data_IF_927157893254
#
_entry.id   IF_927157893254
#
_cell.length_a   1.000
_cell.length_b   1.000
_cell.length_c   1.000
_cell.angle_alpha   90.00
_cell.angle_beta   90.00
_cell.angle_gamma   90.00
#
_symmetry.space_group_name_H-M   'P 1'
#
loop_
_entity.id
_entity.type
_entity.pdbx_description
1 polymer ?
#
# COMPACT_ATOMS: atom_id res chain seq x y z
N UNK A 1 15.44 3.37 8.32
CA UNK A 1 15.55 2.99 9.84
C UNK A 1 13.85 2.28 10.19
N UNK A 2 13.97 1.50 11.29
CA UNK A 2 11.91 1.14 11.53
C UNK A 2 11.63 2.06 13.12
N UNK A 3 10.99 3.21 12.51
CA UNK A 3 10.38 3.96 13.70
C UNK A 3 9.38 3.67 14.91
N UNK A 4 8.64 3.03 14.13
CA UNK A 4 7.94 1.75 14.92
C UNK A 4 7.67 0.54 14.58
N UNK A 5 8.21 -0.38 15.54
CA UNK A 5 8.06 -2.16 15.20
C UNK A 5 6.34 -2.27 14.92
N UNK A 6 6.44 -3.57 14.37
CA UNK A 6 5.04 -4.39 13.87
C UNK A 6 4.79 -4.89 16.00
N UNK A 7 3.48 -4.76 15.77
CA UNK A 7 3.29 -5.04 17.21
C UNK A 7 2.65 -6.75 17.02
N UNK A 8 3.04 -7.61 17.83
CA UNK A 8 2.31 -9.09 17.95
C UNK A 8 1.11 -9.44 19.11
N UNK A 9 0.06 -9.76 18.17
CA UNK A 9 -1.39 -9.96 19.06
C UNK A 9 -1.34 -11.35 18.82
N UNK A 10 -2.16 -12.25 19.44
CA UNK A 10 -2.53 -13.24 19.77
C UNK A 10 -3.92 -13.22 18.46
N UNK A 11 -3.86 -14.00 17.97
CA UNK A 11 -4.92 -13.98 16.87
C UNK A 11 -6.36 -14.74 16.98
N UNK A 12 -7.70 -14.29 17.13
CA UNK A 12 -8.26 -14.69 17.40
C UNK A 12 -8.98 -16.21 16.65
N UNK A 13 -9.19 -16.18 15.69
CA UNK A 13 -9.56 -16.78 14.19
C UNK A 13 -8.47 -16.74 13.04
N UNK A 14 -8.50 -17.83 12.42
CA UNK A 14 -7.46 -17.86 11.44
C UNK A 14 -7.43 -16.61 10.58
N UNK A 15 -8.60 -15.86 10.20
CA UNK A 15 -8.68 -14.70 9.34
C UNK A 15 -7.59 -13.41 9.89
N UNK A 16 -7.63 -13.62 11.20
CA UNK A 16 -7.18 -12.87 11.64
C UNK A 16 -5.26 -12.75 11.68
N UNK A 17 -5.38 -14.39 11.97
CA UNK A 17 -4.20 -14.78 12.10
C UNK A 17 -3.07 -15.05 10.26
N UNK A 18 -4.14 -15.16 9.76
CA UNK A 18 -3.86 -15.34 8.05
C UNK A 18 -3.68 -13.67 7.63
N UNK A 19 -4.38 -12.31 8.41
CA UNK A 19 -4.10 -11.28 8.08
C UNK A 19 -2.67 -10.98 8.78
N UNK A 20 -2.71 -10.85 10.30
CA UNK A 20 -1.30 -10.50 10.88
C UNK A 20 -0.41 -11.32 9.96
N UNK A 21 0.10 -12.47 9.37
CA UNK A 21 1.52 -13.30 8.72
C UNK A 21 1.71 -12.42 7.49
N UNK A 22 0.53 -11.71 6.89
CA UNK A 22 0.71 -11.16 5.56
C UNK A 22 1.42 -9.18 5.96
N UNK A 23 0.63 -8.90 6.80
CA UNK A 23 1.34 -8.24 7.62
C UNK A 23 2.91 -8.28 8.33
N UNK A 24 3.03 -9.24 9.16
CA UNK A 24 4.23 -9.32 9.70
C UNK A 24 5.20 -9.78 8.20
N UNK A 25 5.06 -10.37 7.86
CA UNK A 25 6.52 -10.70 6.24
C UNK A 25 6.39 -9.93 5.76
N UNK A 26 5.25 -8.58 5.75
CA UNK A 26 5.93 -7.57 5.09
C UNK A 26 6.76 -6.58 6.27
N UNK A 27 6.60 -6.66 6.84
CA UNK A 27 7.30 -5.77 8.51
C UNK A 27 8.54 -6.27 8.16
N UNK A 28 8.36 -7.35 8.12
CA UNK A 28 10.35 -8.20 7.73
C UNK A 28 10.73 -7.96 6.85
N UNK A 29 10.16 -7.70 5.52
CA UNK A 29 11.11 -7.60 4.49
C UNK A 29 11.34 -5.65 4.56
N UNK A 30 10.43 -4.82 4.96
CA UNK A 30 10.40 -3.39 5.45
C UNK A 30 11.93 -3.47 6.22
N UNK A 31 11.99 -4.57 7.31
CA UNK A 31 12.96 -4.06 8.03
C UNK A 31 14.62 -4.69 7.61
N UNK A 32 13.98 -5.44 6.57
CA UNK A 32 15.57 -6.36 5.76
C UNK A 32 15.84 -4.86 4.93
N UNK A 33 15.47 -4.39 4.01
CA UNK A 33 15.50 -3.29 3.10
C UNK A 33 16.13 -2.47 3.90
N UNK A 34 15.18 -1.91 4.19
CA UNK A 34 14.82 -0.45 5.36
C UNK A 34 15.63 0.16 6.42
N UNK A 35 15.97 -1.21 7.35
CA UNK A 35 16.65 -0.97 8.75
C UNK A 35 17.35 -0.08 9.09
N UNK A 36 18.60 -0.29 8.11
CA UNK A 36 20.00 0.36 8.09
C UNK A 36 19.80 2.11 7.45
N UNK A 37 18.56 1.98 6.55
CA UNK A 37 18.54 2.85 5.24
C UNK A 37 18.47 4.23 6.11
N UNK A 38 18.71 5.52 6.28
CA UNK A 38 18.84 6.99 6.59
C UNK A 38 18.00 7.95 5.68
N UNK A 39 17.30 7.09 5.05
CA UNK A 39 16.29 8.83 4.10
C UNK A 39 15.00 7.61 4.52
N UNK A 40 14.92 6.32 4.71
CA UNK A 40 13.13 5.84 4.43
C UNK A 40 13.34 5.53 5.89
N UNK A 41 12.34 6.12 6.19
CA UNK A 41 11.51 5.44 7.76
C UNK A 41 10.27 4.88 7.65
N UNK A 42 10.02 3.63 8.48
CA UNK A 42 9.24 2.77 8.42
C UNK A 42 8.29 3.17 9.79
N UNK A 43 7.01 3.23 9.79
CA UNK A 43 6.04 3.19 10.80
C UNK A 43 5.21 1.46 10.60
N UNK A 44 4.92 1.39 11.66
CA UNK A 44 4.22 0.28 11.37
C UNK A 44 2.79 -0.12 12.59
N UNK A 45 1.89 -0.55 12.40
CA UNK A 45 0.60 -0.31 12.52
C UNK A 45 -0.09 0.95 12.94
N UNK A 46 0.08 1.50 12.31
CA UNK A 46 -0.50 3.39 12.46
C UNK A 46 -1.86 3.29 12.37
N UNK A 47 -2.47 3.55 13.78
CA UNK A 47 -4.00 3.84 13.60
C UNK A 47 -4.36 5.29 14.23
N UNK A 48 -4.88 6.06 13.72
CA UNK A 48 -4.91 7.36 13.65
C UNK A 48 -7.11 7.92 13.88
N UNK A 49 -7.10 8.65 14.49
CA UNK A 49 -8.91 8.95 15.06
C UNK A 49 -8.71 10.34 15.17
N UNK A 50 -9.69 10.42 14.46
CA UNK A 50 -10.28 11.86 14.52
C UNK A 50 -12.07 11.92 13.97
N UNK A 51 -12.77 12.90 14.74
CA UNK A 51 -13.82 13.57 14.73
C UNK A 51 -14.96 11.76 14.39
N UNK A 52 -14.96 11.04 15.43
CA UNK A 52 -15.64 9.96 15.79
C UNK A 52 -15.30 8.68 14.29
N UNK A 53 -14.32 8.83 13.47
CA UNK A 53 -13.67 7.98 12.46
C UNK A 53 -12.31 7.56 12.73
N UNK A 54 -11.92 6.29 12.40
CA UNK A 54 -10.88 5.93 12.73
C UNK A 54 -10.12 5.50 11.26
N UNK A 55 -8.66 5.32 11.02
CA UNK A 55 -8.36 4.51 10.14
C UNK A 55 -7.15 3.82 10.47
N UNK A 56 -6.82 2.51 10.21
CA UNK A 56 -5.64 1.92 10.30
C UNK A 56 -5.15 1.70 9.07
N UNK A 57 -3.47 1.75 9.14
CA UNK A 57 -2.51 1.60 7.93
C UNK A 57 -1.73 0.57 8.38
N UNK A 58 -1.29 -0.43 7.45
CA UNK A 58 -0.42 -1.75 7.83
C UNK A 58 1.24 -0.60 8.32
N UNK A 59 1.32 -0.41 7.62
CA UNK A 59 2.89 0.33 7.23
C UNK A 59 2.80 1.81 6.82
N UNK A 60 3.34 2.70 7.05
CA UNK A 60 3.54 3.82 6.13
C UNK A 60 5.04 4.11 6.26
N UNK A 61 5.61 4.44 4.97
CA UNK A 61 6.92 4.88 4.75
C UNK A 61 6.62 6.35 4.69
N UNK A 62 7.97 7.17 5.49
CA UNK A 62 8.52 8.54 5.09
C UNK A 62 9.63 8.17 4.48
N UNK A 63 9.90 9.12 3.47
CA UNK A 63 10.67 8.89 2.32
C UNK A 63 11.19 10.44 1.67
N UNK A 64 12.65 10.89 0.85
CA UNK A 64 12.77 11.96 0.26
C UNK A 64 11.48 12.69 -0.51
N UNK A 65 10.89 11.70 -0.87
CA UNK A 65 9.68 11.85 -2.21
C UNK A 65 8.05 12.11 -1.62
N UNK A 66 8.26 12.00 -0.29
CA UNK A 66 6.86 11.95 0.23
C UNK A 66 6.36 11.06 1.48
N UNK A 67 5.23 10.17 1.32
CA UNK A 67 4.62 9.30 2.30
C UNK A 67 3.94 8.46 1.33
N UNK A 68 3.93 7.01 1.99
CA UNK A 68 3.55 5.71 0.97
C UNK A 68 2.69 5.08 2.13
N UNK A 69 1.57 4.44 1.96
CA UNK A 69 0.96 3.02 2.49
C UNK A 69 1.06 2.34 1.57
N UNK A 70 1.11 1.34 2.39
CA UNK A 70 1.45 -0.11 2.55
C UNK A 70 0.07 -0.85 2.92
N UNK A 71 -0.50 -1.10 2.49
CA UNK A 71 -1.95 -2.52 2.62
C UNK A 71 -1.63 -3.37 2.25
N UNK A 72 -0.95 -4.51 3.62
CA UNK A 72 -1.05 -5.77 3.26
C UNK A 72 -1.79 -6.61 3.19
N UNK A 73 -2.77 -7.66 1.96
CA UNK A 73 -3.58 -8.52 1.78
C UNK A 73 -2.82 -9.72 1.68
N UNK A 74 -3.25 -10.81 3.08
CA UNK A 74 -3.58 -12.26 2.94
C UNK A 74 -4.55 -12.74 2.11
N UNK A 75 -3.37 -13.35 0.45
CA UNK A 75 -3.89 -13.95 -0.29
C UNK A 75 -3.29 -15.33 -0.41
N UNK A 76 -4.20 -16.43 -0.09
CA UNK A 76 -3.95 -18.10 -0.02
C UNK A 76 -3.52 -18.67 -1.74
N UNK A 77 -4.96 -17.62 -2.36
CA UNK A 77 -4.97 -18.14 -3.64
C UNK A 77 -4.52 -17.09 -4.80
N UNK A 78 -5.98 -16.30 -5.76
CA UNK A 78 -5.69 -15.00 -6.70
C UNK A 78 -6.40 -14.07 -6.21
N UNK A 79 -5.84 -13.12 -6.51
CA UNK A 79 -6.70 -11.80 -6.12
C UNK A 79 -6.70 -11.12 -7.78
N UNK A 80 -7.74 -11.24 -8.16
CA UNK A 80 -8.34 -10.86 -9.61
C UNK A 80 -8.95 -9.19 -9.83
N UNK A 81 -8.58 -8.65 -10.44
CA UNK A 81 -9.34 -7.13 -10.91
C UNK A 81 -9.79 -7.30 -12.07
N UNK A 82 -11.10 -7.16 -11.92
CA UNK A 82 -11.42 -7.61 -13.52
C UNK A 82 -11.48 -5.87 -14.14
N UNK A 83 -11.63 -5.94 -15.93
CA UNK A 83 -12.39 -5.22 -16.72
C UNK A 83 -12.81 -4.15 -16.28
N UNK A 84 -14.43 -4.39 -15.19
CA UNK A 84 -15.20 -3.62 -14.73
C UNK A 84 -15.13 -3.10 -13.39
N UNK A 85 -13.88 -3.12 -12.92
CA UNK A 85 -13.15 -2.89 -11.97
C UNK A 85 -13.63 -3.34 -10.72
N UNK A 86 -14.50 -4.41 -11.06
CA UNK A 86 -14.87 -5.98 -9.82
C UNK A 86 -13.66 -6.54 -9.37
N UNK A 87 -13.54 -6.79 -8.09
CA UNK A 87 -12.35 -7.21 -7.42
C UNK A 87 -12.58 -8.87 -6.63
N UNK A 88 -12.01 -9.63 -7.48
CA UNK A 88 -12.27 -11.33 -7.01
C UNK A 88 -11.17 -12.07 -5.76
N UNK A 89 -11.57 -12.58 -5.25
CA UNK A 89 -10.63 -13.30 -4.07
C UNK A 89 -11.07 -14.85 -4.95
N UNK A 90 -10.11 -15.57 -5.54
CA UNK A 90 -10.23 -16.81 -5.59
C UNK A 90 -9.57 -17.93 -4.71
N UNK A 91 -10.40 -18.90 -4.16
CA UNK A 91 -9.84 -20.23 -3.64
C UNK A 91 -10.14 -21.44 -4.77
N UNK A 92 -9.13 -21.97 -5.07
CA UNK A 92 -9.21 -23.07 -5.95
C UNK A 92 -9.86 -22.60 -6.69
N UNK A 93 -11.41 -23.28 -7.41
CA UNK A 93 -11.94 -22.86 -8.41
C UNK A 93 -13.17 -21.77 -7.93
N UNK A 94 -13.21 -21.43 -6.66
CA UNK A 94 -14.14 -20.67 -6.21
C UNK A 94 -13.65 -19.07 -6.85
N UNK A 95 -14.75 -18.50 -6.40
CA UNK A 95 -14.02 -16.97 -6.14
C UNK A 95 -15.61 -16.06 -5.51
N UNK A 96 -14.99 -15.62 -5.10
CA UNK A 96 -16.14 -14.37 -4.64
C UNK A 96 -15.42 -13.11 -4.66
N UNK A 97 -16.66 -12.41 -4.80
CA UNK A 97 -16.21 -10.65 -4.80
C UNK A 97 -16.40 -9.83 -3.25
N UNK A 98 -15.41 -8.69 -3.65
CA UNK A 98 -14.42 -8.29 -2.33
C UNK A 98 -14.74 -6.87 -3.06
N UNK A 99 -14.65 -6.15 -1.53
CA UNK A 99 -13.85 -4.73 -1.88
C UNK A 99 -12.76 -4.14 -2.36
N UNK A 100 -12.75 -3.10 -3.31
CA UNK A 100 -11.37 -2.94 -3.97
C UNK A 100 -10.50 -2.86 -2.86
N UNK A 101 -9.40 -3.24 -2.42
CA UNK A 101 -7.99 -2.98 -1.90
C UNK A 101 -7.53 -1.32 -2.21
N UNK A 102 -7.72 -0.73 -3.79
CA UNK A 102 -7.15 0.69 -4.31
C UNK A 102 -8.12 1.55 -3.24
N UNK A 103 -9.25 1.65 -3.43
CA UNK A 103 -10.33 2.42 -2.61
C UNK A 103 -9.87 2.27 -1.23
N UNK A 104 -9.69 1.37 -0.69
CA UNK A 104 -9.24 0.69 0.73
C UNK A 104 -8.38 1.85 0.86
N UNK A 105 -6.97 1.91 0.30
CA UNK A 105 -5.69 2.51 0.36
C UNK A 105 -5.90 4.17 0.25
N UNK A 106 -6.89 4.60 -1.08
CA UNK A 106 -7.08 6.02 -0.99
C UNK A 106 -7.37 6.62 -0.04
N UNK A 107 -8.96 5.92 0.35
CA UNK A 107 -9.25 6.42 1.81
C UNK A 107 -8.65 6.31 2.54
N UNK A 108 -7.89 5.54 3.31
CA UNK A 108 -6.63 5.94 4.26
C UNK A 108 -5.91 6.88 3.75
N UNK A 109 -4.83 6.79 2.49
CA UNK A 109 -4.54 8.49 2.26
C UNK A 109 -5.00 9.16 2.32
N UNK A 110 -6.49 10.07 1.84
CA UNK A 110 -7.43 10.62 2.41
C UNK A 110 -7.45 11.17 3.83
N UNK A 111 -7.20 10.42 4.46
CA UNK A 111 -7.89 10.21 6.16
C UNK A 111 -6.62 10.66 6.52
N UNK A 112 -5.13 10.06 6.16
CA UNK A 112 -4.03 10.41 7.03
C UNK A 112 -4.15 11.51 6.41
N UNK A 113 -3.93 11.90 5.02
CA UNK A 113 -3.98 13.94 4.63
C UNK A 113 -4.70 14.84 5.78
N UNK A 114 -6.12 14.51 5.72
CA UNK A 114 -7.03 15.04 6.63
C UNK A 114 -6.37 15.35 8.07
N UNK A 115 -6.17 14.31 8.42
CA UNK A 115 -5.14 14.14 9.99
C UNK A 115 -4.13 14.72 10.02
N UNK A 116 -3.27 14.66 9.07
CA UNK A 116 -2.02 15.68 9.33
C UNK A 116 -1.37 17.43 8.55
N UNK A 117 -3.14 17.51 8.25
CA UNK A 117 -3.50 18.69 8.03
C UNK A 117 -4.30 19.68 8.37
N UNK A 118 -4.90 19.07 9.53
CA UNK A 118 -5.43 19.57 11.08
C UNK A 118 -4.45 19.49 12.18
N UNK A 119 -3.40 18.60 12.10
CA UNK A 119 -2.44 19.06 12.98
C UNK A 119 -0.90 19.84 12.83
N UNK A 120 -0.70 20.17 11.49
CA UNK A 120 0.21 20.91 11.22
C UNK A 120 -0.27 22.46 11.08
N UNK A 121 0.66 23.67 11.69
CA UNK A 121 0.60 24.39 11.80
C UNK A 121 0.75 25.46 10.54
N UNK A 122 1.11 25.05 9.25
CA UNK A 122 0.91 25.42 8.29
C UNK A 122 0.34 24.41 7.19
N UNK A 123 -1.07 23.51 7.29
CA UNK A 123 -1.93 23.01 6.39
C UNK A 123 -1.29 22.91 4.84
N UNK A 124 -1.23 23.82 4.40
CA UNK A 124 -0.90 24.36 2.80
C UNK A 124 0.52 23.13 2.45
N UNK A 125 1.35 22.70 3.58
CA UNK A 125 2.16 22.27 3.23
C UNK A 125 1.98 20.43 3.31
N UNK A 126 1.31 20.01 3.74
CA UNK A 126 0.64 19.22 3.60
C UNK A 126 -0.41 18.82 2.40
N UNK A 127 -1.19 19.78 2.25
CA UNK A 127 -2.04 20.02 0.54
C UNK A 127 -0.50 19.47 -0.25
N UNK A 128 0.07 19.95 -0.31
CA UNK A 128 1.58 19.55 -1.42
C UNK A 128 2.36 18.50 -1.56
N UNK A 129 2.46 17.79 -0.18
CA UNK A 129 2.71 16.65 0.62
C UNK A 129 2.11 15.25 -0.30
N UNK A 130 3.03 14.69 -1.17
CA UNK A 130 2.86 13.22 -1.59
C UNK A 130 2.74 12.00 -0.65
N UNK A 131 1.33 11.81 -0.72
CA UNK A 131 0.99 10.35 -0.45
C UNK A 131 0.11 9.56 -1.34
N UNK A 132 1.12 8.62 -1.63
CA UNK A 132 1.31 7.58 -2.11
C UNK A 132 0.94 6.42 -1.51
N UNK A 133 0.17 5.06 -2.37
CA UNK A 133 -0.32 4.19 -1.22
C UNK A 133 0.31 2.97 -2.27
N UNK A 134 0.15 1.41 -1.94
CA UNK A 134 0.76 -0.21 -2.45
C UNK A 134 -0.15 -0.48 -1.77
N UNK A 135 -0.36 -1.63 -2.65
CA UNK A 135 -0.91 -3.04 -2.25
C UNK A 135 0.07 -4.25 -2.49
N UNK A 136 -0.33 -4.28 -0.78
CA UNK A 136 1.48 -5.57 -0.78
C UNK A 136 0.18 -6.92 -0.63
N UNK A 137 0.46 -8.09 -1.54
CA UNK A 137 0.33 -9.03 -1.04
C UNK A 137 1.04 -10.41 -0.66
N UNK A 138 0.44 -10.92 0.05
CA UNK A 138 1.39 -12.36 0.88
C UNK A 138 2.00 -12.88 -0.29
N UNK A 139 3.21 -13.39 -0.15
CA UNK A 139 4.33 -13.84 -1.05
C UNK A 139 3.19 -15.77 -1.59
N UNK A 140 2.87 -16.01 -1.12
CA UNK A 140 2.08 -17.28 -2.00
C UNK A 140 0.35 -16.98 -2.49
N UNK A 141 0.59 -15.59 -2.45
CA UNK A 141 -0.67 -14.78 -3.70
C UNK A 141 -0.25 -14.53 -4.89
N UNK A 142 -1.15 -14.55 -5.74
CA UNK A 142 -1.24 -14.36 -7.06
C UNK A 142 -2.19 -12.76 -7.75
N UNK A 143 -1.71 -12.04 -8.40
CA UNK A 143 -2.42 -10.98 -8.38
C UNK A 143 -2.24 -11.25 -10.07
N UNK A 144 -3.66 -11.22 -10.38
CA UNK A 144 -4.41 -11.33 -11.86
C UNK A 144 -4.77 -10.04 -12.25
N UNK A 145 -4.17 -9.47 -13.21
CA UNK A 145 -4.41 -8.04 -14.07
C UNK A 145 -5.50 -8.32 -14.70
N UNK A 146 -5.98 -7.00 -15.04
CA UNK A 146 -7.43 -6.59 -16.20
C UNK A 146 -6.92 -7.49 -17.16
N UNK A 147 -7.70 -8.49 -18.26
CA UNK A 147 -6.95 -8.34 -19.91
C UNK A 147 -7.48 -7.48 -20.36
N UNK A 148 -7.36 -6.00 -20.27
CA UNK A 148 -7.89 -4.81 -20.74
C UNK A 148 -6.76 -4.16 -21.19
N UNK A 149 -6.44 -3.05 -22.35
CA UNK A 149 -5.65 -3.05 -22.82
C UNK A 149 -5.40 -1.36 -22.16
N UNK A 150 -6.38 -0.94 -21.47
CA UNK A 150 -6.65 0.11 -20.46
C UNK A 150 -6.95 -0.48 -18.69
N UNK A 151 -6.26 0.40 -17.57
CA UNK A 151 -6.48 0.02 -16.77
C UNK A 151 -8.25 0.94 -16.38
N UNK A 152 -8.83 0.46 -14.92
CA UNK A 152 -9.81 1.62 -14.44
C UNK A 152 -8.65 2.83 -14.09
N UNK A 153 -9.32 4.24 -14.08
CA UNK A 153 -8.86 5.35 -13.67
C UNK A 153 -8.11 5.22 -12.75
N UNK A 154 -9.02 4.69 -11.51
CA UNK A 154 -8.40 4.48 -10.14
C UNK A 154 -7.70 3.76 -10.07
N UNK A 155 -7.23 2.52 -10.79
CA UNK A 155 -6.43 1.33 -10.86
C UNK A 155 -4.97 1.41 -11.70
N UNK A 156 -5.09 2.72 -12.48
CA UNK A 156 -4.12 2.98 -13.46
C UNK A 156 -2.49 3.03 -12.53
N UNK A 157 -1.39 2.06 -12.94
CA UNK A 157 -0.30 1.72 -12.24
C UNK A 157 0.36 3.08 -12.34
N UNK A 158 1.01 3.96 -11.25
CA UNK A 158 2.04 4.63 -11.86
C UNK A 158 3.50 4.42 -11.78
N UNK A 159 3.12 3.06 -11.23
CA UNK A 159 4.82 2.06 -11.61
C UNK A 159 4.53 0.43 -11.74
N UNK A 160 5.03 0.16 -12.80
CA UNK A 160 5.43 -1.46 -12.65
C UNK A 160 6.41 -1.12 -12.86
N UNK A 161 7.00 -1.73 -11.09
CA UNK A 161 8.52 -2.80 -11.02
C UNK A 161 8.09 -3.96 -10.56
N UNK A 162 8.64 -5.01 -10.97
CA UNK A 162 8.17 -6.40 -10.71
C UNK A 162 7.93 -6.95 -9.08
N UNK A 163 6.42 -7.19 -9.17
CA UNK A 163 6.66 -8.60 -7.98
C UNK A 163 8.23 -8.49 -7.22
N UNK A 164 7.93 -8.79 -5.90
CA UNK A 164 9.22 -8.77 -5.00
C UNK A 164 9.86 -9.99 -5.38
N UNK A 165 10.78 -10.22 -6.57
CA UNK A 165 11.76 -10.72 -6.83
C UNK A 165 13.22 -9.63 -6.63
N UNK A 166 14.09 -10.06 -5.96
CA UNK A 166 15.32 -9.56 -5.89
C UNK A 166 15.98 -9.45 -7.24
N UNK A 167 16.26 -8.46 -7.72
CA UNK A 167 17.06 -7.92 -8.94
C UNK A 167 18.22 -7.28 -8.48
N UNK A 168 19.41 -7.58 -7.79
CA UNK A 168 20.57 -7.15 -7.18
C UNK A 168 21.11 -6.60 -7.83
N UNK A 169 22.05 -5.77 -8.27
CA UNK A 169 22.33 -4.73 -6.90
C UNK A 169 21.59 -3.22 -6.94
N UNK A 170 20.55 -2.89 -6.11
CA UNK A 170 21.11 -1.50 -5.13
C UNK A 170 20.78 -0.38 -5.99
N UNK A 171 19.67 0.07 -5.83
CA UNK A 171 19.07 1.56 -5.74
C UNK A 171 17.97 2.02 -6.21
N UNK A 172 16.96 2.01 -5.55
CA UNK A 172 15.81 2.28 -5.08
C UNK A 172 15.69 3.78 -5.68
N UNK A 173 15.25 4.28 -7.26
CA UNK A 173 15.70 5.58 -7.17
C UNK A 173 14.11 5.98 -7.37
N UNK A 174 13.39 6.88 -6.32
CA UNK A 174 12.10 7.11 -6.51
C UNK A 174 12.57 8.95 -7.88
N UNK A 175 12.85 8.58 -8.44
CA UNK A 175 12.79 9.85 -9.73
C UNK A 175 11.18 10.16 -10.02
N UNK A 176 10.70 10.97 -9.65
CA UNK A 176 9.64 12.10 -10.26
C UNK A 176 10.29 12.49 -11.22
N UNK A 177 11.17 12.00 -12.29
CA UNK A 177 10.98 13.26 -13.46
C UNK A 177 9.32 13.15 -14.09
N UNK A 178 9.61 14.57 -13.61
CA UNK A 178 8.42 15.77 -14.72
C UNK A 178 8.42 14.99 -15.94
N UNK A 179 8.03 14.54 -16.65
CA UNK A 179 7.58 14.69 -17.52
C UNK A 179 6.35 15.31 -18.15
N UNK A 180 7.11 16.84 -18.61
CA UNK A 180 5.71 17.46 -19.42
C UNK A 180 5.42 17.20 -20.87
N UNK A 181 4.30 17.05 -20.84
CA UNK A 181 3.54 17.14 -22.16
C UNK A 181 3.71 16.09 -23.50
N UNK A 182 2.86 15.62 -23.96
CA UNK A 182 1.63 15.57 -25.71
C UNK A 182 0.90 15.05 -25.45
N UNK A 183 -0.46 15.44 -26.40
CA UNK A 183 -1.24 15.10 -27.15
C UNK A 183 -2.83 15.64 -27.27
N UNK A 184 -3.10 16.94 -27.31
CA UNK A 184 -3.80 17.44 -28.44
C UNK A 184 -4.87 16.45 -28.92
N UNK A 185 -6.15 17.29 -29.16
CA UNK A 185 -7.35 17.25 -29.09
C UNK A 185 -8.02 16.08 -28.84
#
# INVERSE_FOLDING_TARGET
MILKEKTFTEARDWKQAAGDAAEKEMAFYLRRYFGDDSEVYVLNDIRLEMDGDAAQMDHVLIHPAGLTIIESKSVAGKLQMKAGGEWLRWYDDRSSGMASPIVQAKLQAEFLRKFLRRMAKQPQVIDALAIDFMIAISSKGQFIAPRARRWPRYARPTWWGSVFAPRWPGRWHFRRRTARFWAST
#
